data_IF_230286792323
#
_entry.id   IF_230286792323
#
_cell.length_a   1.000
_cell.length_b   1.000
_cell.length_c   1.000
_cell.angle_alpha   90.00
_cell.angle_beta   90.00
_cell.angle_gamma   90.00
#
_symmetry.space_group_name_H-M   'P 1'
#
loop_
_entity.id
_entity.type
_entity.pdbx_description
1 polymer ?
#
# COMPACT_ATOMS: atom_id res chain seq x y z
N UNK A 1 -31.42 -17.21 19.50
CA UNK A 1 -30.47 -16.03 19.06
C UNK A 1 -29.81 -16.86 17.61
N UNK A 2 -29.80 -16.44 16.52
CA UNK A 2 -29.09 -16.97 15.81
C UNK A 2 -27.59 -15.83 15.41
N UNK A 3 -26.51 -16.07 15.24
CA UNK A 3 -25.77 -15.63 14.79
C UNK A 3 -25.59 -15.17 13.14
N UNK A 4 -25.94 -14.05 12.93
CA UNK A 4 -25.79 -13.66 11.98
C UNK A 4 -24.76 -13.91 11.10
N UNK A 5 -24.15 -15.06 10.03
CA UNK A 5 -23.41 -14.83 8.90
C UNK A 5 -23.27 -14.14 8.49
N UNK A 6 -22.35 -13.34 8.36
CA UNK A 6 -21.90 -12.26 7.16
C UNK A 6 -21.14 -13.06 5.51
N UNK A 7 -22.59 -13.11 4.96
CA UNK A 7 -22.62 -14.09 4.02
C UNK A 7 -21.59 -13.15 3.19
N UNK A 8 -20.79 -13.70 2.38
CA UNK A 8 -20.08 -12.81 1.10
C UNK A 8 -20.34 -12.07 0.25
N UNK A 9 -20.21 -10.46 0.65
CA UNK A 9 -20.25 -9.58 -0.51
C UNK A 9 -19.96 -9.81 -1.88
N UNK A 10 -20.12 -10.58 -2.70
CA UNK A 10 -20.57 -10.55 -3.64
C UNK A 10 -20.96 -9.24 -4.52
N UNK A 11 -19.96 -8.41 -4.96
CA UNK A 11 -20.09 -6.91 -5.43
C UNK A 11 -19.20 -7.07 -6.81
N UNK A 12 -19.57 -7.71 -7.39
CA UNK A 12 -18.89 -7.36 -9.15
C UNK A 12 -18.72 -5.88 -9.71
N UNK A 13 -19.33 -4.98 -8.95
CA UNK A 13 -19.75 -3.44 -9.27
C UNK A 13 -18.50 -2.32 -8.36
N UNK A 14 -18.55 -2.92 -7.02
CA UNK A 14 -17.89 -2.44 -6.00
C UNK A 14 -16.61 -2.10 -6.28
N UNK A 15 -15.91 -3.64 -6.36
CA UNK A 15 -14.28 -3.36 -7.01
C UNK A 15 -13.98 -2.29 -8.37
N UNK A 16 -14.79 -2.39 -9.49
CA UNK A 16 -14.67 -1.54 -10.27
C UNK A 16 -14.47 -0.07 -9.73
N UNK A 17 -15.17 0.36 -8.78
CA UNK A 17 -15.84 1.74 -8.12
C UNK A 17 -14.47 2.26 -7.48
N UNK A 18 -13.66 1.53 -6.63
CA UNK A 18 -13.30 1.53 -5.83
C UNK A 18 -12.05 1.49 -6.98
N UNK A 19 -11.46 1.04 -7.81
CA UNK A 19 -10.43 1.28 -8.48
C UNK A 19 -9.94 2.59 -9.51
N UNK A 20 -11.60 2.64 -9.69
CA UNK A 20 -11.69 4.14 -10.56
C UNK A 20 -11.87 4.98 -9.32
N UNK A 21 -12.41 4.93 -8.40
CA UNK A 21 -11.37 6.11 -7.38
C UNK A 21 -10.35 6.49 -6.77
N UNK A 22 -9.27 4.74 -6.53
CA UNK A 22 -7.77 4.90 -6.65
C UNK A 22 -7.15 5.71 -7.38
N UNK A 23 -7.66 5.50 -9.25
CA UNK A 23 -6.73 5.53 -10.05
C UNK A 23 -6.83 7.72 -10.25
N UNK A 24 -8.14 7.91 -9.82
CA UNK A 24 -8.52 9.49 -9.70
C UNK A 24 -7.76 9.90 -8.67
N UNK A 25 -7.01 9.39 -7.43
CA UNK A 25 -6.50 9.86 -6.47
C UNK A 25 -5.22 10.18 -6.85
N UNK A 26 -4.31 8.88 -7.63
CA UNK A 26 -3.10 8.75 -8.09
C UNK A 26 -3.18 9.72 -9.11
N UNK A 27 -3.97 10.31 -9.88
CA UNK A 27 -4.00 11.18 -10.81
C UNK A 27 -3.71 12.46 -10.50
N UNK A 28 -4.27 12.46 -9.65
CA UNK A 28 -4.51 14.05 -8.84
C UNK A 28 -2.82 14.38 -8.01
N UNK A 29 -2.14 13.07 -7.51
CA UNK A 29 -0.96 12.98 -6.92
C UNK A 29 -0.04 13.26 -8.19
N UNK A 30 -0.01 12.69 -9.38
CA UNK A 30 0.88 12.94 -10.30
C UNK A 30 0.85 14.42 -10.70
N UNK A 31 -0.12 14.97 -11.54
CA UNK A 31 -0.46 16.42 -11.07
C UNK A 31 -0.37 17.12 -10.54
N UNK A 32 0.12 17.24 -9.01
CA UNK A 32 0.12 17.90 -7.87
C UNK A 32 2.07 17.65 -8.32
N UNK A 33 2.60 17.21 -7.96
CA UNK A 33 3.96 16.84 -7.62
C UNK A 33 4.74 16.22 -8.77
N UNK A 34 5.76 16.41 -9.04
CA UNK A 34 7.14 16.08 -9.98
C UNK A 34 8.00 15.34 -9.42
N UNK A 35 8.40 13.99 -9.88
CA UNK A 35 9.44 13.08 -8.89
C UNK A 35 8.41 11.78 -8.22
N UNK A 36 7.22 12.06 -8.82
CA UNK A 36 6.12 11.18 -7.47
C UNK A 36 6.10 9.90 -7.80
N UNK A 37 6.20 8.68 -7.20
CA UNK A 37 5.51 7.67 -6.50
C UNK A 37 4.50 7.35 -6.03
N UNK A 38 3.08 6.51 -6.66
CA UNK A 38 1.97 6.22 -5.74
C UNK A 38 1.52 4.81 -5.89
N UNK A 39 1.42 4.14 -5.03
CA UNK A 39 0.11 3.07 -5.80
C UNK A 39 -0.49 2.61 -4.21
N UNK A 40 -0.71 1.90 -4.09
CA UNK A 40 -1.98 1.01 -3.18
C UNK A 40 -1.56 -0.36 -2.76
N UNK A 41 -1.23 -0.37 -1.77
CA UNK A 41 -1.46 -1.87 -0.73
C UNK A 41 -3.08 -1.96 -0.51
N UNK A 42 -2.97 -3.23 -1.17
CA UNK A 42 -4.43 -3.81 -1.37
C UNK A 42 -4.76 -5.14 -0.13
N UNK A 43 -5.93 -4.98 0.53
CA UNK A 43 -5.73 -6.38 0.91
C UNK A 43 -6.61 -7.82 -0.10
N UNK A 44 -5.72 -8.64 -0.28
CA UNK A 44 -6.21 -9.34 -0.97
C UNK A 44 -6.63 -10.55 -0.33
N UNK A 45 -7.23 -11.76 -0.42
CA UNK A 45 -7.36 -12.86 -0.09
C UNK A 45 -6.38 -14.21 -0.39
N UNK A 46 -5.84 -14.72 0.75
CA UNK A 46 -4.89 -15.43 0.42
C UNK A 46 -5.07 -16.98 1.13
N UNK A 47 -5.87 -17.67 0.25
CA UNK A 47 -6.39 -18.83 1.07
C UNK A 47 -7.39 -18.64 2.06
N UNK A 48 -6.95 -18.66 3.43
CA UNK A 48 -7.90 -18.13 4.56
C UNK A 48 -7.52 -16.94 5.17
N UNK A 49 -6.37 -16.33 4.81
CA UNK A 49 -5.79 -15.16 4.99
C UNK A 49 -5.80 -13.92 3.77
N UNK A 50 -6.19 -12.41 4.98
CA UNK A 50 -6.09 -11.54 4.23
C UNK A 50 -4.39 -11.00 3.85
N UNK A 51 -3.27 -10.61 3.12
CA UNK A 51 -2.71 -10.18 2.98
C UNK A 51 -2.51 -9.06 1.66
N UNK A 52 -1.81 -7.88 2.69
CA UNK A 52 -1.43 -6.63 1.67
C UNK A 52 -0.29 -6.95 0.44
N UNK A 53 -1.06 -6.51 -0.67
CA UNK A 53 0.07 -6.53 -1.83
C UNK A 53 -0.93 -5.26 -2.46
N UNK A 54 0.37 -5.13 -3.45
CA UNK A 54 0.45 -4.34 -4.72
C UNK A 54 0.19 -4.37 -6.25
N UNK A 55 0.01 -5.78 -6.04
CA UNK A 55 0.09 -6.60 -7.22
C UNK A 55 -1.59 -6.71 -8.02
N UNK A 56 -1.69 -5.98 -8.87
CA UNK A 56 -2.89 -5.55 -10.16
C UNK A 56 -3.20 -3.99 -9.54
N UNK A 57 -2.61 -3.59 -8.62
CA UNK A 57 -3.38 -2.25 -8.47
C UNK A 57 -2.96 -1.25 -8.52
N UNK A 58 -3.60 0.04 -9.09
CA UNK A 58 -3.38 1.13 -9.61
C UNK A 58 -2.11 1.94 -9.57
N UNK A 59 -1.41 2.50 -9.98
CA UNK A 59 -0.15 3.06 -9.65
C UNK A 59 -0.17 4.36 -10.85
N UNK A 60 0.84 5.30 -9.53
CA UNK A 60 1.85 6.33 -10.82
C UNK A 60 3.29 6.31 -10.41
N UNK A 61 4.19 6.37 -11.60
CA UNK A 61 5.44 6.72 -11.63
C UNK A 61 5.84 7.34 -12.59
N UNK A 62 6.73 8.63 -12.30
CA UNK A 62 7.28 9.44 -12.87
C UNK A 62 8.43 8.51 -13.92
N UNK A 63 8.48 8.67 -15.58
CA UNK A 63 8.56 7.41 -16.30
C UNK A 63 10.15 8.27 -16.22
N UNK A 64 11.00 9.29 -15.74
CA UNK A 64 12.33 9.84 -15.53
C UNK A 64 12.59 9.88 -14.62
N UNK A 65 12.21 8.59 -13.12
CA UNK A 65 12.95 8.13 -12.21
C UNK A 65 12.79 6.68 -12.28
N UNK A 66 14.66 6.36 -13.26
CA UNK A 66 14.38 4.73 -12.73
C UNK A 66 14.57 4.00 -11.90
N UNK A 67 15.28 4.83 -10.35
CA UNK A 67 15.13 4.24 -9.44
C UNK A 67 14.23 4.00 -9.13
N UNK A 68 12.92 4.76 -8.89
CA UNK A 68 11.51 4.43 -8.71
C UNK A 68 10.92 3.05 -9.54
N UNK A 69 11.27 3.10 -10.54
CA UNK A 69 10.71 2.11 -11.46
C UNK A 69 11.39 1.11 -10.99
N UNK A 70 12.34 0.78 -10.47
CA UNK A 70 13.05 -0.50 -9.72
C UNK A 70 12.90 -0.38 -8.32
N UNK A 71 12.40 0.37 -7.75
CA UNK A 71 11.54 -0.04 -6.62
C UNK A 71 10.54 -0.66 -6.57
N UNK A 72 9.54 0.11 -7.87
CA UNK A 72 8.12 -0.79 -7.56
C UNK A 72 8.27 -2.47 -7.79
N UNK A 73 9.59 -2.80 -8.83
CA UNK A 73 9.69 -3.98 -9.54
C UNK A 73 9.96 -5.17 -7.68
N UNK A 74 11.28 -4.67 -6.98
CA UNK A 74 11.57 -5.37 -5.96
C UNK A 74 9.96 -5.17 -5.04
N UNK A 75 9.45 -3.86 -4.59
CA UNK A 75 8.52 -4.14 -4.08
C UNK A 75 6.90 -5.12 -4.49
N UNK A 76 7.29 -5.27 -5.43
CA UNK A 76 5.96 -6.26 -5.97
C UNK A 76 6.09 -7.92 -5.43
N UNK A 77 7.36 -8.29 -5.01
CA UNK A 77 8.19 -9.10 -4.41
C UNK A 77 7.68 -9.66 -3.04
N UNK A 78 6.95 -8.55 -1.97
CA UNK A 78 6.57 -8.22 -0.84
C UNK A 78 5.08 -8.45 -0.79
N UNK A 79 4.43 -9.15 0.29
CA UNK A 79 3.20 -9.32 0.90
C UNK A 79 3.56 -9.22 2.78
N UNK A 80 2.62 -8.48 3.40
CA UNK A 80 1.70 -8.53 4.05
C UNK A 80 0.94 -8.83 4.74
N UNK A 81 1.12 -9.29 6.19
CA UNK A 81 0.12 -10.00 6.89
C UNK A 81 -1.36 -8.81 7.03
N UNK A 82 -2.35 -8.98 7.16
CA UNK A 82 -3.34 -8.39 8.04
C UNK A 82 -3.33 -8.74 9.19
N UNK A 83 -3.27 -10.03 9.42
CA UNK A 83 -3.85 -10.89 10.48
C UNK A 83 -2.51 -10.78 11.96
N UNK A 84 -3.10 -9.37 12.42
CA UNK A 84 -1.85 -9.28 13.70
C UNK A 84 -1.70 -10.51 14.75
N UNK A 85 -2.12 -11.84 14.09
CA UNK A 85 -2.41 -13.04 14.94
C UNK A 85 -0.99 -14.05 14.85
N UNK A 86 0.22 -13.99 13.62
CA UNK A 86 1.49 -14.29 13.39
C UNK A 86 2.16 -13.46 14.33
N UNK A 87 2.86 -14.47 15.04
CA UNK A 87 4.23 -13.63 15.38
C UNK A 87 5.08 -12.69 15.18
N UNK A 88 4.96 -12.22 13.80
CA UNK A 88 5.50 -11.19 13.08
C UNK A 88 5.53 -10.08 13.13
N UNK A 89 6.27 -8.81 13.70
CA UNK A 89 6.32 -7.58 13.24
C UNK A 89 5.37 -6.95 12.10
N UNK A 90 3.68 -6.36 12.43
CA UNK A 90 3.32 -6.24 10.88
C UNK A 90 4.12 -5.03 10.56
N UNK A 91 4.05 -5.59 9.01
CA UNK A 91 4.89 -4.22 8.39
C UNK A 91 4.08 -3.33 8.30
N UNK A 92 4.71 -2.09 8.13
CA UNK A 92 4.55 -0.55 8.05
C UNK A 92 2.95 -0.55 7.18
N UNK A 93 2.71 -1.54 6.10
CA UNK A 93 1.03 -1.39 5.38
C UNK A 93 0.10 -1.99 6.25
N UNK A 94 0.40 -2.94 6.79
CA UNK A 94 -0.33 -3.92 7.84
C UNK A 94 -0.67 -3.15 9.09
N UNK A 95 0.45 -2.11 9.17
CA UNK A 95 -0.28 -1.72 10.55
C UNK A 95 -0.90 -0.53 10.26
N UNK A 96 -0.73 0.26 9.22
CA UNK A 96 -1.44 1.55 8.88
C UNK A 96 -2.97 0.79 8.37
N UNK A 97 -3.19 -0.08 8.02
CA UNK A 97 -4.37 -1.57 7.43
C UNK A 97 -5.25 -1.36 8.94
N UNK A 98 -4.38 -2.00 9.82
CA UNK A 98 -4.78 -2.52 11.06
C UNK A 98 -5.65 -1.27 11.94
N UNK A 99 -4.48 -0.50 12.27
CA UNK A 99 -4.20 0.46 12.97
C UNK A 99 -5.72 1.86 12.56
N UNK A 100 -5.91 1.87 11.22
CA UNK A 100 -6.39 2.48 10.51
C UNK A 100 -5.62 4.32 10.67
N UNK A 101 -4.54 4.30 11.24
CA UNK A 101 -3.96 6.01 11.15
C UNK A 101 -3.03 5.83 10.40
N UNK A 102 -3.16 6.96 9.56
CA UNK A 102 -1.42 7.37 8.98
C UNK A 102 -0.02 7.34 9.36
N UNK A 103 0.49 6.66 8.73
CA UNK A 103 2.20 6.58 8.97
C UNK A 103 3.12 7.52 8.30
N UNK A 104 3.63 8.72 8.67
CA UNK A 104 4.80 9.22 7.98
C UNK A 104 5.65 9.37 8.48
N UNK A 105 6.52 9.21 7.70
CA UNK A 105 8.74 9.90 8.23
C UNK A 105 9.08 10.24 7.01
N UNK A 106 9.68 11.81 7.62
CA UNK A 106 10.26 12.53 6.42
C UNK A 106 11.53 11.89 5.98
N UNK A 107 12.06 10.61 6.13
CA UNK A 107 12.75 9.52 5.34
C UNK A 107 12.85 8.63 5.33
N UNK A 108 12.72 7.69 4.70
CA UNK A 108 12.44 6.49 4.77
C UNK A 108 13.99 5.69 5.42
N UNK A 109 14.77 6.06 5.39
CA UNK A 109 16.02 5.88 6.17
C UNK A 109 16.17 5.96 7.73
N UNK A 110 15.43 6.24 8.25
CA UNK A 110 14.94 6.69 9.92
C UNK A 110 14.10 4.96 10.01
N UNK A 111 13.37 4.18 8.88
CA UNK A 111 12.82 2.96 9.57
C UNK A 111 14.54 1.76 9.99
N UNK A 112 14.27 1.12 10.33
CA UNK A 112 15.42 0.20 11.02
C UNK A 112 14.74 -1.05 9.78
N UNK A 113 16.32 -1.71 9.19
CA UNK A 113 16.01 -2.91 7.90
C UNK A 113 15.22 -4.31 8.97
N UNK A 114 14.92 -3.95 10.13
CA UNK A 114 13.75 -5.01 10.68
C UNK A 114 12.59 -4.76 10.91
N UNK A 115 12.18 -3.30 10.65
CA UNK A 115 10.93 -2.87 11.17
C UNK A 115 9.99 -3.23 9.06
N UNK A 116 11.26 -2.22 8.17
CA UNK A 116 11.15 -2.53 6.61
C UNK A 116 11.75 -2.92 5.86
N UNK A 117 11.97 -4.00 5.69
CA UNK A 117 12.94 -5.14 4.65
C UNK A 117 12.51 -4.29 3.05
N UNK A 118 11.26 -3.98 2.98
CA UNK A 118 10.62 -3.41 1.18
C UNK A 118 11.58 -1.96 1.53
N UNK A 119 11.42 -1.02 2.30
CA UNK A 119 12.66 0.15 2.65
C UNK A 119 13.41 -0.15 2.40
N UNK A 120 14.24 -0.86 2.47
CA UNK A 120 15.68 -0.99 2.32
C UNK A 120 15.67 -1.20 0.98
N UNK A 121 15.39 -1.65 -0.07
CA UNK A 121 14.89 -1.37 -1.67
C UNK A 121 14.79 0.31 -2.17
N UNK A 122 14.30 0.88 -1.31
CA UNK A 122 13.98 2.54 -1.80
C UNK A 122 15.21 3.15 -1.67
N UNK A 123 15.88 3.11 -0.18
CA UNK A 123 17.31 3.09 0.30
C UNK A 123 18.55 2.53 -1.18
N UNK A 124 18.18 1.39 -1.44
CA UNK A 124 19.06 1.03 -2.54
C UNK A 124 18.74 1.06 -3.95
N UNK A 125 17.67 1.73 -4.32
CA UNK A 125 17.47 2.70 -5.49
C UNK A 125 17.70 4.41 -5.40
N UNK A 126 17.97 4.81 -4.49
CA UNK A 126 18.70 5.71 -4.28
C UNK A 126 16.95 6.86 -4.61
N UNK A 127 15.95 5.88 -3.59
CA UNK A 127 14.72 6.64 -3.04
C UNK A 127 14.67 7.75 -2.41
N UNK A 128 15.02 8.90 -2.24
CA UNK A 128 15.09 9.82 -0.72
C UNK A 128 13.79 10.30 -0.35
N UNK A 129 12.86 9.60 -0.88
CA UNK A 129 11.60 10.29 -0.65
C UNK A 129 11.20 10.54 0.98
N UNK A 130 10.36 11.26 1.11
CA UNK A 130 9.23 10.86 2.81
C UNK A 130 7.87 9.77 2.22
N UNK A 131 8.12 8.12 2.81
CA UNK A 131 7.11 7.54 2.47
C UNK A 131 5.80 8.02 3.69
N UNK A 132 4.68 8.35 2.78
CA UNK A 132 3.31 8.28 3.42
C UNK A 132 2.74 7.18 3.17
N UNK A 133 2.11 6.75 4.25
CA UNK A 133 0.97 5.81 4.28
C UNK A 133 -0.60 6.02 4.77
N UNK A 134 -1.05 6.35 3.71
CA UNK A 134 -3.14 6.88 4.21
C UNK A 134 -3.56 5.50 4.14
N UNK A 135 -4.70 5.57 5.31
CA UNK A 135 -5.94 4.29 5.48
C UNK A 135 -7.08 4.80 4.49
N UNK A 136 -7.38 4.33 3.75
CA UNK A 136 -8.73 4.77 2.77
C UNK A 136 -9.86 4.03 3.15
N UNK A 137 -9.97 4.93 3.98
CA UNK A 137 -11.25 4.05 5.22
C UNK A 137 -12.45 4.07 4.46
N UNK A 138 -13.02 4.33 3.32
CA UNK A 138 -14.32 4.70 3.00
C UNK A 138 -14.62 3.99 1.37
N UNK A 139 -13.75 2.71 1.44
CA UNK A 139 -13.44 1.78 0.82
C UNK A 139 -13.75 0.18 1.36
N UNK A 140 -14.54 -0.59 0.64
CA UNK A 140 -14.72 -2.14 1.22
C UNK A 140 -13.47 -2.34 0.95
N UNK A 141 -12.65 -3.02 2.63
CA UNK A 141 -11.74 -3.17 2.34
C UNK A 141 -10.35 -2.39 2.38
N UNK A 142 -10.38 -1.28 2.85
CA UNK A 142 -9.62 0.05 3.26
C UNK A 142 -8.08 -0.23 2.95
N UNK A 143 -7.82 -0.31 1.57
CA UNK A 143 -6.64 -0.11 1.23
C UNK A 143 -5.33 1.26 2.00
N UNK A 144 -4.19 0.94 1.53
CA UNK A 144 -3.46 1.93 2.20
C UNK A 144 -2.81 2.75 1.01
N UNK A 145 -2.84 4.00 0.90
CA UNK A 145 -2.18 4.96 0.07
C UNK A 145 -0.70 4.99 0.35
N UNK A 146 0.14 4.27 -0.77
CA UNK A 146 1.54 4.62 -0.22
C UNK A 146 2.33 6.40 -1.28
N UNK A 147 2.50 6.87 -0.71
CA UNK A 147 3.39 8.01 -1.82
C UNK A 147 4.66 8.17 -1.52
N UNK A 148 6.00 8.19 -2.80
CA UNK A 148 7.23 8.34 -2.49
C UNK A 148 7.90 9.39 -3.57
N UNK A 149 8.03 10.45 -3.28
CA UNK A 149 8.80 12.18 -3.62
C UNK A 149 9.61 11.93 -3.67
N UNK A 150 10.82 11.95 -4.67
CA UNK A 150 12.10 12.18 -4.68
C UNK A 150 12.56 13.43 -4.76
#
# INVERSE_FOLDING_TARGET
>A
MPCMGLTSIDYPDGSCVIKERMTQVLRYFKESTEHVFAQFWTPVKNGVRYVLTISGQPFVLDPHSNGLHQYRMASLMYVFSVDGESDGVLGLPGRVFWQKLSEWTPNVQYYSKKEDPWLTHALHYNVQGSPWLYPFLNLGGSPALECLSS
#
